data_IF_100595455192
#
_entry.id   IF_100595455192
#
_cell.length_a   1.000
_cell.length_b   1.000
_cell.length_c   1.000
_cell.angle_alpha   90.00
_cell.angle_beta   90.00
_cell.angle_gamma   90.00
#
_symmetry.space_group_name_H-M   'P 1'
#
loop_
_entity.id
_entity.type
_entity.pdbx_description
1 polymer ?
#
# COMPACT_ATOMS: atom_id res chain seq x y z
N UNK A 1 48.28 40.77 30.01
CA UNK A 1 49.56 40.61 31.13
C UNK A 1 50.31 39.99 30.27
N UNK A 2 51.92 40.12 29.48
CA UNK A 2 52.89 39.58 29.09
C UNK A 2 52.92 38.90 28.31
N UNK A 3 53.53 39.40 26.96
CA UNK A 3 54.31 38.74 25.72
C UNK A 3 54.79 37.34 25.86
N UNK A 4 54.95 36.69 24.92
CA UNK A 4 56.06 36.27 24.29
C UNK A 4 56.15 35.78 22.90
N UNK A 5 57.47 35.96 21.87
CA UNK A 5 57.98 36.40 20.94
C UNK A 5 58.60 35.35 20.39
N UNK A 6 58.79 35.37 19.10
CA UNK A 6 59.80 34.34 18.71
C UNK A 6 59.96 32.80 18.51
N UNK A 7 60.55 32.00 16.80
CA UNK A 7 61.73 32.18 16.35
C UNK A 7 61.18 31.59 14.87
N UNK A 8 61.73 32.79 13.34
CA UNK A 8 62.02 32.00 12.42
C UNK A 8 63.40 31.52 12.69
N UNK A 9 63.95 30.66 11.72
CA UNK A 9 65.06 30.46 11.27
C UNK A 9 64.84 29.60 9.98
N UNK A 10 65.67 29.81 9.08
CA UNK A 10 66.26 29.31 7.42
C UNK A 10 67.12 28.39 7.86
N UNK A 11 67.48 26.78 7.08
CA UNK A 11 68.14 26.50 6.09
C UNK A 11 67.96 25.60 5.64
N UNK A 12 68.19 25.28 4.44
CA UNK A 12 67.80 24.62 3.16
C UNK A 12 68.94 23.43 3.17
N UNK A 13 68.35 22.65 2.86
CA UNK A 13 69.52 21.01 2.59
C UNK A 13 68.97 20.33 1.10
N UNK A 14 69.66 19.91 0.53
CA UNK A 14 69.47 19.53 -0.38
C UNK A 14 68.77 18.48 -0.82
N UNK A 15 67.71 17.74 -1.49
CA UNK A 15 67.93 16.41 -1.93
C UNK A 15 67.48 16.02 -3.50
N UNK A 16 67.74 15.46 -4.18
CA UNK A 16 67.82 15.15 -5.54
C UNK A 16 66.54 14.53 -5.86
N UNK A 17 66.26 14.43 -6.94
CA UNK A 17 65.27 14.11 -7.54
C UNK A 17 65.66 12.50 -8.18
N UNK A 18 64.80 11.51 -8.23
CA UNK A 18 64.48 10.25 -8.38
C UNK A 18 62.81 10.06 -8.74
N UNK A 19 62.28 10.00 -10.04
CA UNK A 19 60.82 10.18 -10.60
C UNK A 19 59.83 9.48 -10.05
N UNK A 20 58.41 9.50 -8.95
CA UNK A 20 57.56 9.16 -9.49
C UNK A 20 56.51 9.57 -10.26
N UNK A 21 55.87 8.08 -10.86
CA UNK A 21 55.21 8.10 -11.74
C UNK A 21 53.59 9.25 -11.32
N UNK A 22 52.79 9.39 -12.17
CA UNK A 22 51.75 10.39 -11.37
C UNK A 22 50.61 9.50 -10.84
N UNK A 23 50.34 9.63 -9.79
CA UNK A 23 49.31 9.27 -9.10
C UNK A 23 48.29 10.41 -8.72
N UNK A 24 47.26 9.90 -9.62
CA UNK A 24 46.14 11.36 -9.51
C UNK A 24 45.57 11.22 -8.26
N UNK A 25 45.66 11.63 -7.25
CA UNK A 25 45.25 11.88 -6.35
C UNK A 25 44.20 13.50 -6.33
N UNK A 26 42.67 12.83 -6.47
CA UNK A 26 41.71 13.49 -6.66
C UNK A 26 41.65 14.28 -5.04
N UNK A 27 41.94 15.71 -5.29
CA UNK A 27 41.61 16.18 -3.93
C UNK A 27 40.39 16.55 -4.17
N UNK A 28 39.31 16.00 -3.31
CA UNK A 28 38.23 16.47 -2.94
C UNK A 28 38.06 17.82 -2.06
N UNK A 29 38.16 18.70 -2.18
CA UNK A 29 37.91 19.79 -1.35
C UNK A 29 36.45 19.61 -1.04
N UNK A 30 36.41 19.61 0.58
CA UNK A 30 35.23 19.92 1.25
C UNK A 30 34.38 21.19 0.86
N UNK A 31 33.65 21.78 -0.03
CA UNK A 31 32.80 22.82 0.17
C UNK A 31 32.66 23.33 1.38
N UNK A 32 32.78 24.52 1.43
CA UNK A 32 32.77 25.42 2.86
C UNK A 32 31.49 25.43 3.46
N UNK A 33 30.44 25.18 4.46
CA UNK A 33 29.76 25.00 4.51
C UNK A 33 28.21 26.31 4.56
N UNK A 34 27.52 26.49 3.67
CA UNK A 34 27.22 27.49 3.11
C UNK A 34 26.50 27.71 4.62
N UNK A 35 26.37 29.08 4.92
CA UNK A 35 25.65 29.61 6.25
C UNK A 35 24.19 29.25 6.11
N UNK A 36 23.25 28.59 6.48
CA UNK A 36 21.98 28.34 6.70
C UNK A 36 21.32 29.45 7.29
N UNK A 37 20.62 29.82 6.16
CA UNK A 37 19.58 31.07 6.42
C UNK A 37 18.17 30.28 6.58
N UNK A 38 17.58 30.22 8.10
CA UNK A 38 16.03 29.72 8.06
C UNK A 38 15.03 30.45 7.50
N UNK A 39 14.23 29.13 6.28
CA UNK A 39 13.18 29.81 5.77
C UNK A 39 13.62 29.87 3.76
N UNK A 40 14.81 29.37 3.67
CA UNK A 40 14.90 29.31 2.00
C UNK A 40 15.42 27.57 1.70
N UNK A 41 14.60 27.26 1.17
CA UNK A 41 14.98 26.26 0.25
C UNK A 41 16.36 26.30 -0.62
N UNK A 42 17.65 25.08 -0.22
CA UNK A 42 18.48 25.24 -0.26
C UNK A 42 18.32 24.94 -2.02
N UNK A 43 19.38 25.33 -3.21
CA UNK A 43 19.26 25.21 -4.19
C UNK A 43 20.18 23.87 -4.52
N UNK A 44 19.41 22.70 -5.60
CA UNK A 44 20.48 21.30 -5.49
C UNK A 44 21.92 22.47 -6.10
N UNK A 45 23.16 21.84 -5.14
CA UNK A 45 24.76 22.22 -5.65
C UNK A 45 25.07 21.43 -6.94
N UNK A 46 24.32 20.83 -7.53
CA UNK A 46 25.53 20.21 -9.00
C UNK A 46 24.86 18.39 -8.51
N UNK A 47 25.39 17.77 -9.79
CA UNK A 47 25.03 16.45 -9.76
C UNK A 47 26.41 15.54 -9.33
N UNK A 48 25.77 14.47 -8.79
CA UNK A 48 27.68 13.90 -8.17
C UNK A 48 27.81 12.94 -9.32
N UNK A 49 29.86 12.43 -9.37
CA UNK A 49 30.01 11.92 -10.49
C UNK A 49 30.56 11.07 -9.86
N UNK A 50 30.43 10.53 -8.73
CA UNK A 50 31.28 9.47 -7.50
C UNK A 50 30.63 8.05 -8.19
N UNK A 51 30.98 6.64 -8.20
CA UNK A 51 30.37 5.83 -7.98
C UNK A 51 30.31 5.47 -9.69
N UNK A 52 29.72 3.93 -9.44
CA UNK A 52 29.93 3.37 -11.43
C UNK A 52 28.50 4.14 -11.82
N UNK A 53 27.81 4.24 -13.07
CA UNK A 53 26.95 4.57 -13.63
C UNK A 53 26.32 2.98 -14.09
N UNK A 54 24.71 3.28 -13.84
CA UNK A 54 23.55 2.31 -14.35
C UNK A 54 22.65 2.78 -14.86
N UNK A 55 21.75 2.14 -15.31
CA UNK A 55 20.39 2.06 -16.23
C UNK A 55 19.23 1.81 -15.13
N UNK A 56 18.58 2.67 -14.59
CA UNK A 56 17.25 2.16 -14.01
C UNK A 56 16.01 2.70 -14.86
N UNK A 57 14.65 1.95 -14.89
CA UNK A 57 13.65 2.03 -15.06
C UNK A 57 12.47 2.84 -13.57
N UNK A 58 12.11 4.20 -13.53
CA UNK A 58 11.68 4.68 -12.72
C UNK A 58 9.93 4.73 -12.91
N UNK A 59 8.92 4.51 -12.23
CA UNK A 59 7.65 4.06 -12.43
C UNK A 59 6.90 5.73 -12.60
N UNK A 60 7.40 6.89 -13.34
CA UNK A 60 7.15 7.89 -13.62
C UNK A 60 6.98 7.88 -15.35
N UNK A 61 5.58 8.59 -15.56
CA UNK A 61 5.29 8.42 -16.90
C UNK A 61 5.62 9.91 -17.68
N UNK A 62 6.09 10.23 -18.40
CA UNK A 62 5.96 11.69 -19.23
C UNK A 62 4.96 11.97 -19.31
N UNK A 63 4.44 13.03 -19.00
CA UNK A 63 3.06 13.80 -19.93
C UNK A 63 3.33 14.62 -21.41
N UNK A 64 2.37 14.36 -21.94
CA UNK A 64 2.49 16.17 -22.86
C UNK A 64 1.19 16.66 -22.71
N UNK A 65 0.84 17.72 -22.63
CA UNK A 65 -0.57 18.47 -22.48
C UNK A 65 -0.72 19.77 -22.75
N UNK A 66 -1.87 20.16 -23.34
CA UNK A 66 -2.20 21.83 -23.41
C UNK A 66 -1.45 22.57 -22.10
N UNK A 67 -1.09 23.72 -22.53
CA UNK A 67 -0.76 24.43 -21.39
C UNK A 67 -1.77 26.42 -20.87
N UNK A 68 -3.09 25.80 -21.20
CA UNK A 68 -4.33 25.97 -21.01
C UNK A 68 -5.33 25.33 -20.42
N UNK A 69 -5.67 26.23 -18.84
CA UNK A 69 -6.80 25.49 -18.44
C UNK A 69 -7.93 26.41 -17.26
N UNK A 70 -8.97 26.56 -17.82
CA UNK A 70 -9.55 27.65 -17.07
C UNK A 70 -10.19 26.97 -15.94
N UNK A 71 -10.35 27.73 -15.08
CA UNK A 71 -10.60 27.19 -13.58
C UNK A 71 -11.78 27.99 -13.18
N UNK A 72 -12.85 27.25 -12.97
CA UNK A 72 -14.27 27.78 -12.47
C UNK A 72 -14.63 27.60 -10.58
N UNK A 73 -14.94 28.63 -9.86
CA UNK A 73 -15.54 28.47 -8.77
C UNK A 73 -16.67 27.58 -8.45
N UNK A 74 -17.14 26.69 -7.91
CA UNK A 74 -18.82 26.14 -7.42
C UNK A 74 -19.17 26.10 -6.24
N UNK A 75 -20.62 26.51 -6.38
CA UNK A 75 -21.16 27.00 -5.02
C UNK A 75 -22.11 25.57 -4.86
N UNK A 76 -22.47 25.06 -4.22
CA UNK A 76 -23.73 23.93 -4.22
C UNK A 76 -23.93 24.30 -3.00
N UNK A 77 -25.84 24.80 -2.56
CA UNK A 77 -26.13 25.01 -1.93
C UNK A 77 -27.96 24.45 -1.89
N UNK A 78 -29.02 23.35 -1.45
CA UNK A 78 -28.07 23.28 -0.17
C UNK A 78 -26.84 21.93 0.05
N UNK A 79 -26.09 22.19 0.92
CA UNK A 79 -24.25 21.28 1.14
C UNK A 79 -24.62 19.73 1.04
N UNK A 80 -24.33 18.92 -0.24
CA UNK A 80 -24.73 17.59 -0.54
C UNK A 80 -24.01 16.73 0.22
N UNK A 81 -24.34 15.80 1.00
CA UNK A 81 -23.65 14.32 0.99
C UNK A 81 -22.81 14.05 -0.04
N UNK A 82 -22.76 14.17 -1.27
CA UNK A 82 -21.76 13.56 -2.18
C UNK A 82 -21.66 14.81 -3.28
N UNK A 83 -21.15 15.71 -3.26
CA UNK A 83 -21.25 16.69 -3.96
C UNK A 83 -20.65 16.22 -5.99
N UNK A 84 -19.85 15.06 -6.06
CA UNK A 84 -19.69 14.24 -6.88
C UNK A 84 -21.34 13.70 -7.88
N UNK A 85 -22.02 12.99 -6.90
CA UNK A 85 -22.72 12.92 -7.21
C UNK A 85 -23.88 13.95 -8.26
N UNK A 86 -24.44 14.70 -7.43
CA UNK A 86 -24.65 16.25 -8.26
C UNK A 86 -24.15 16.66 -9.33
N UNK A 87 -22.60 17.07 -9.05
CA UNK A 87 -21.95 17.60 -10.78
C UNK A 87 -22.30 16.08 -11.65
N UNK A 88 -22.45 14.88 -11.27
CA UNK A 88 -22.63 13.87 -12.24
C UNK A 88 -23.97 13.89 -12.89
N UNK A 89 -25.02 14.31 -12.23
CA UNK A 89 -26.39 14.82 -12.70
C UNK A 89 -26.60 16.14 -13.29
N UNK A 90 -25.44 17.07 -12.92
CA UNK A 90 -25.46 17.91 -13.89
C UNK A 90 -25.10 18.05 -15.61
N UNK A 91 -23.80 17.66 -14.93
CA UNK A 91 -22.94 17.34 -16.34
C UNK A 91 -24.33 16.16 -17.72
N UNK A 92 -24.91 15.12 -16.68
CA UNK A 92 -26.04 14.47 -17.53
C UNK A 92 -27.16 15.14 -17.91
N UNK A 93 -27.53 16.13 -17.25
CA UNK A 93 -28.89 17.64 -17.39
C UNK A 93 -28.50 18.69 -18.66
N UNK A 94 -27.15 19.08 -18.27
CA UNK A 94 -26.79 20.65 -19.14
C UNK A 94 -25.59 20.27 -19.96
N UNK A 95 -24.89 19.12 -19.76
CA UNK A 95 -23.48 18.86 -20.71
C UNK A 95 -23.64 19.01 -21.98
N UNK A 96 -24.55 18.63 -23.33
CA UNK A 96 -24.81 19.44 -24.49
C UNK A 96 -25.55 20.84 -24.38
N UNK A 97 -26.31 21.03 -23.72
CA UNK A 97 -27.00 22.16 -24.23
C UNK A 97 -26.33 23.43 -23.43
N UNK A 98 -25.57 23.49 -22.13
CA UNK A 98 -25.17 24.62 -21.48
C UNK A 98 -23.92 24.86 -20.98
N UNK A 99 -23.39 23.32 -20.88
CA UNK A 99 -21.78 23.25 -20.86
C UNK A 99 -21.10 23.34 -22.44
N UNK A 100 -21.82 23.67 -23.40
CA UNK A 100 -21.13 23.39 -24.70
C UNK A 100 -20.32 22.20 -24.86
N UNK A 101 -21.03 20.85 -24.67
CA UNK A 101 -20.14 19.44 -24.86
C UNK A 101 -18.88 19.41 -24.09
N UNK A 102 -18.38 20.43 -22.96
CA UNK A 102 -17.27 20.16 -22.44
C UNK A 102 -17.22 18.97 -21.50
N UNK A 103 -16.04 18.54 -20.69
CA UNK A 103 -15.58 17.48 -20.05
C UNK A 103 -15.01 18.50 -18.85
N UNK A 104 -15.94 18.93 -17.90
CA UNK A 104 -15.38 19.47 -16.54
C UNK A 104 -14.95 18.03 -15.46
N UNK A 105 -13.68 18.97 -14.96
CA UNK A 105 -13.25 17.94 -14.06
C UNK A 105 -13.69 18.40 -12.89
N UNK A 106 -14.01 17.66 -11.67
CA UNK A 106 -14.84 18.34 -10.05
C UNK A 106 -13.60 18.20 -9.28
N UNK A 107 -12.98 19.04 -8.22
CA UNK A 107 -12.27 18.65 -7.40
C UNK A 107 -12.47 17.91 -6.09
N UNK A 108 -14.20 17.83 -6.32
CA UNK A 108 -14.97 17.29 -5.23
C UNK A 108 -15.18 18.54 -3.58
N UNK A 109 -14.43 19.85 -4.09
CA UNK A 109 -15.20 20.77 -2.92
C UNK A 109 -15.94 21.77 -3.21
N UNK A 110 -15.03 22.59 -4.09
CA UNK A 110 -15.20 24.22 -4.95
C UNK A 110 -14.64 24.56 -5.92
N UNK A 111 -13.46 23.83 -6.61
CA UNK A 111 -12.51 24.12 -7.68
C UNK A 111 -13.27 23.32 -9.05
N UNK A 112 -13.16 23.82 -10.05
CA UNK A 112 -13.60 22.71 -11.26
C UNK A 112 -12.84 23.36 -12.51
N UNK A 113 -12.45 22.91 -13.49
CA UNK A 113 -11.52 22.72 -14.35
C UNK A 113 -11.82 22.23 -15.70
N UNK A 114 -11.84 22.70 -16.80
CA UNK A 114 -12.23 22.53 -18.46
C UNK A 114 -10.74 22.94 -19.30
N UNK A 115 -10.94 22.27 -20.13
CA UNK A 115 -9.83 22.41 -21.39
C UNK A 115 -10.04 23.90 -22.27
N UNK A 116 -10.85 24.27 -22.06
CA UNK A 116 -11.64 25.15 -22.71
C UNK A 116 -12.84 25.92 -22.19
N UNK A 117 -12.83 27.23 -22.16
CA UNK A 117 -13.90 28.09 -21.75
C UNK A 117 -15.66 27.48 -21.93
N UNK A 118 -16.77 27.33 -20.79
CA UNK A 118 -17.81 27.63 -20.78
C UNK A 118 -18.27 28.86 -21.83
N UNK A 119 -19.41 28.80 -22.26
CA UNK A 119 -20.46 29.81 -22.62
C UNK A 119 -20.61 30.96 -21.93
N UNK A 120 -20.34 30.40 -20.97
CA UNK A 120 -20.96 31.86 -19.78
C UNK A 120 -19.35 31.91 -18.63
N UNK A 121 -19.71 33.46 -18.03
CA UNK A 121 -18.89 33.66 -17.22
C UNK A 121 -19.23 33.24 -15.93
N UNK A 122 -20.93 33.35 -15.38
CA UNK A 122 -21.28 32.92 -14.55
C UNK A 122 -22.85 32.45 -14.55
N UNK A 123 -23.02 30.92 -13.85
CA UNK A 123 -24.26 30.63 -14.20
C UNK A 123 -24.63 29.84 -13.34
N UNK A 124 -26.18 29.93 -13.12
CA UNK A 124 -26.94 29.07 -11.76
C UNK A 124 -27.56 27.37 -12.56
N UNK A 125 -27.45 26.75 -12.36
CA UNK A 125 -27.67 25.39 -12.68
C UNK A 125 -28.95 24.96 -11.36
N UNK A 126 -29.82 24.26 -11.79
CA UNK A 126 -30.92 23.35 -11.03
C UNK A 126 -30.64 22.06 -10.96
N UNK A 127 -30.25 20.97 -9.95
CA UNK A 127 -29.98 19.67 -10.14
C UNK A 127 -30.97 19.21 -9.01
N UNK A 128 -31.65 17.30 -9.20
CA UNK A 128 -32.57 17.41 -8.37
C UNK A 128 -31.58 15.83 -7.98
N UNK A 129 -31.47 15.52 -6.92
CA UNK A 129 -30.86 13.76 -6.36
C UNK A 129 -32.26 13.19 -5.60
N UNK A 130 -32.14 11.84 -6.36
CA UNK A 130 -32.94 10.79 -5.54
C UNK A 130 -32.55 10.72 -3.95
N UNK A 131 -33.56 10.57 -3.11
CA UNK A 131 -32.96 10.92 -1.98
C UNK A 131 -32.94 9.28 -1.44
N UNK A 132 -31.69 8.92 -0.89
CA UNK A 132 -31.21 7.91 -0.80
C UNK A 132 -31.37 7.37 0.65
N UNK A 133 -31.48 8.25 1.74
CA UNK A 133 -32.15 8.09 2.98
C UNK A 133 -33.36 7.14 3.17
N UNK A 134 -34.49 7.89 2.14
CA UNK A 134 -35.75 6.77 2.29
C UNK A 134 -35.72 5.82 1.63
N UNK A 135 -34.57 4.66 1.65
CA UNK A 135 -34.72 3.41 1.14
C UNK A 135 -35.02 2.28 2.12
N UNK A 136 -34.41 2.72 3.09
CA UNK A 136 -34.44 1.95 4.53
C UNK A 136 -35.62 2.28 4.89
N UNK A 137 -36.72 3.46 4.78
CA UNK A 137 -38.32 3.50 5.65
C UNK A 137 -39.15 3.11 4.92
N UNK A 138 -38.99 2.85 3.45
CA UNK A 138 -40.34 2.51 3.05
C UNK A 138 -41.14 3.71 2.59
N UNK A 139 -41.13 4.98 2.76
CA UNK A 139 -41.40 6.22 2.43
C UNK A 139 -41.36 6.86 1.31
N UNK A 140 -42.46 7.79 0.32
CA UNK A 140 -42.39 7.90 -1.08
C UNK A 140 -41.15 8.77 -1.47
N UNK A 141 -40.00 8.47 -2.40
CA UNK A 141 -38.77 8.95 -2.31
C UNK A 141 -39.06 10.61 -2.77
N UNK A 142 -38.16 11.07 -1.85
CA UNK A 142 -38.01 12.18 -2.04
C UNK A 142 -37.28 12.65 -3.13
N UNK A 143 -37.42 13.80 -2.95
CA UNK A 143 -36.30 14.65 -4.36
C UNK A 143 -35.49 15.90 -3.74
N UNK A 144 -34.22 15.66 -3.55
CA UNK A 144 -33.69 17.12 -3.08
C UNK A 144 -32.97 17.69 -3.98
N UNK A 145 -33.45 18.74 -4.12
CA UNK A 145 -32.92 20.29 -5.49
C UNK A 145 -32.15 20.77 -4.33
N UNK A 146 -31.08 20.80 -5.73
CA UNK A 146 -29.83 21.93 -5.22
C UNK A 146 -29.41 23.06 -6.36
N UNK A 147 -29.12 23.71 -5.75
CA UNK A 147 -28.83 24.92 -6.60
C UNK A 147 -26.84 25.03 -7.12
N UNK A 148 -26.58 24.84 -8.07
CA UNK A 148 -25.48 24.95 -8.99
C UNK A 148 -24.76 25.64 -9.35
N UNK A 149 -23.82 27.10 -8.62
CA UNK A 149 -23.38 27.98 -9.22
C UNK A 149 -21.99 27.97 -9.75
N UNK A 150 -21.77 27.86 -10.97
CA UNK A 150 -20.70 27.95 -11.51
C UNK A 150 -20.35 29.52 -12.23
N UNK A 151 -18.80 29.62 -11.67
CA UNK A 151 -18.27 31.48 -12.04
C UNK A 151 -17.08 30.71 -12.60
N UNK A 152 -16.47 31.60 -13.87
CA UNK A 152 -15.19 31.54 -13.95
C UNK A 152 -14.49 32.35 -13.17
N UNK A 153 -12.99 31.78 -12.45
CA UNK A 153 -12.33 32.46 -11.45
C UNK A 153 -10.75 32.96 -12.28
N UNK A 154 -10.40 32.26 -13.26
CA UNK A 154 -9.58 32.36 -14.20
C UNK A 154 -8.88 31.47 -15.37
N UNK A 155 -8.46 32.22 -16.09
CA UNK A 155 -7.83 31.25 -17.13
C UNK A 155 -6.43 30.88 -16.84
N UNK A 156 -5.91 29.74 -16.74
CA UNK A 156 -4.51 29.97 -16.40
C UNK A 156 -3.62 29.70 -17.68
N UNK A 157 -2.37 29.90 -17.61
CA UNK A 157 -1.35 30.02 -18.76
C UNK A 157 -0.50 29.65 -18.24
N UNK A 158 0.77 28.99 -18.99
CA UNK A 158 1.80 29.12 -19.05
C UNK A 158 2.70 27.20 -18.08
N UNK A 159 3.88 27.59 -18.61
CA UNK A 159 4.92 26.36 -17.69
C UNK A 159 4.24 26.13 -16.74
N UNK A 160 4.55 25.09 -16.44
CA UNK A 160 3.90 24.18 -15.56
C UNK A 160 5.06 24.12 -13.88
N UNK A 161 5.02 25.60 -13.09
CA UNK A 161 5.76 25.47 -11.99
C UNK A 161 4.65 25.59 -10.52
N UNK A 162 3.15 26.05 -11.26
CA UNK A 162 2.62 26.22 -9.93
C UNK A 162 2.25 25.07 -9.54
N UNK A 163 1.68 25.22 -8.60
CA UNK A 163 1.07 24.08 -7.41
C UNK A 163 -0.80 24.11 -7.74
N UNK A 164 -1.00 24.86 -8.52
CA UNK A 164 -2.43 25.16 -8.90
C UNK A 164 -2.37 24.34 -10.05
N UNK A 165 -1.38 23.77 -11.17
CA UNK A 165 -1.64 23.32 -12.48
C UNK A 165 -1.57 21.54 -11.91
N UNK A 166 -0.60 20.99 -10.92
CA UNK A 166 -0.70 20.44 -10.33
C UNK A 166 -1.83 19.45 -9.68
N UNK A 167 -2.83 20.26 -8.61
CA UNK A 167 -4.21 20.10 -8.66
C UNK A 167 -4.86 19.88 -9.99
N UNK A 168 -4.63 20.94 -10.11
CA UNK A 168 -5.94 20.63 -11.53
C UNK A 168 -5.51 19.01 -12.34
N UNK A 169 -4.08 18.97 -12.75
CA UNK A 169 -3.91 17.40 -13.66
C UNK A 169 -4.58 16.01 -12.80
N UNK A 170 -4.40 16.64 -11.04
CA UNK A 170 -4.39 15.01 -10.23
C UNK A 170 -6.14 15.20 -9.72
N UNK A 171 -7.15 16.40 -10.77
CA UNK A 171 -8.50 16.52 -10.52
C UNK A 171 -8.86 15.84 -11.59
N UNK A 172 -8.15 16.28 -12.64
CA UNK A 172 -8.39 15.56 -14.03
C UNK A 172 -8.66 14.44 -14.54
N UNK A 173 -7.12 13.69 -14.01
CA UNK A 173 -7.07 12.38 -14.12
C UNK A 173 -7.99 11.08 -13.51
N UNK A 174 -8.30 12.00 -12.10
CA UNK A 174 -9.31 11.02 -11.26
C UNK A 174 -10.46 10.93 -11.51
N UNK A 175 -11.13 12.19 -12.58
CA UNK A 175 -12.50 11.72 -13.23
C UNK A 175 -12.39 10.27 -14.23
N UNK A 176 -11.40 9.46 -14.37
CA UNK A 176 -11.60 8.59 -15.06
C UNK A 176 -11.67 7.12 -14.69
N UNK A 177 -11.54 7.41 -13.16
CA UNK A 177 -11.77 6.40 -12.12
C UNK A 177 -12.86 6.33 -11.35
N UNK A 178 -13.70 7.44 -11.60
CA UNK A 178 -15.28 7.71 -10.42
C UNK A 178 -15.81 6.82 -10.96
N UNK A 179 -17.01 6.26 -10.65
CA UNK A 179 -18.17 5.02 -10.30
C UNK A 179 -17.39 3.72 -10.05
N UNK A 180 -16.18 3.79 -10.72
CA UNK A 180 -15.58 1.90 -10.53
C UNK A 180 -14.75 1.98 -9.89
N UNK A 181 -13.82 2.87 -9.00
CA UNK A 181 -12.97 2.50 -7.96
C UNK A 181 -13.65 3.84 -6.81
N UNK A 182 -12.97 3.13 -5.27
CA UNK A 182 -13.19 3.59 -4.29
C UNK A 182 -11.80 4.74 -4.50
N UNK A 183 -12.01 5.82 -3.95
CA UNK A 183 -10.44 6.54 -3.49
C UNK A 183 -10.76 6.54 -2.17
N UNK A 184 -9.10 5.93 -1.64
CA UNK A 184 -8.58 6.06 -0.55
C UNK A 184 -7.65 6.94 -0.43
N UNK A 185 -6.87 8.39 0.15
CA UNK A 185 -6.29 9.07 -0.38
C UNK A 185 -5.57 9.92 -1.70
N UNK A 186 -4.72 9.04 -2.25
CA UNK A 186 -4.42 9.39 -3.44
C UNK A 186 -4.23 7.77 -4.38
N UNK A 187 -4.47 6.92 -3.63
CA UNK A 187 -5.19 5.50 -3.59
C UNK A 187 -6.42 4.94 -4.39
N UNK A 188 -6.26 4.04 -5.56
CA UNK A 188 -7.62 3.69 -6.13
C UNK A 188 -7.84 2.17 -6.10
N UNK A 189 -8.74 1.92 -5.33
CA UNK A 189 -9.01 0.56 -4.89
C UNK A 189 -10.65 0.04 -5.97
N UNK A 190 -10.56 -1.22 -6.33
CA UNK A 190 -12.02 -1.52 -7.04
C UNK A 190 -12.76 -1.78 -6.30
N UNK A 191 -13.96 -0.89 -6.86
CA UNK A 191 -15.49 -1.34 -5.99
C UNK A 191 -16.03 -2.42 -6.31
N UNK A 192 -15.78 -3.50 -6.15
CA UNK A 192 -16.33 -4.87 -6.29
C UNK A 192 -17.37 -5.13 -4.76
N UNK A 193 -19.07 -5.46 -4.35
CA UNK A 193 -19.34 -5.92 -3.13
C UNK A 193 -18.98 -7.69 -3.87
N UNK A 194 -18.38 -8.36 -3.04
CA UNK A 194 -18.68 -9.41 -3.21
C UNK A 194 -17.64 -10.36 -3.13
N UNK A 195 -16.60 -10.37 -3.65
CA UNK A 195 -15.40 -10.68 -3.59
C UNK A 195 -13.79 -10.35 -2.54
N UNK A 196 -14.02 -10.85 -1.39
CA UNK A 196 -13.72 -10.72 -0.07
C UNK A 196 -12.44 -10.84 -0.05
N UNK A 197 -11.19 -10.63 -1.44
CA UNK A 197 -9.62 -10.62 -1.08
C UNK A 197 -9.63 -9.59 -2.51
N UNK A 198 -9.86 -9.85 -3.27
CA UNK A 198 -9.36 -8.73 -5.01
C UNK A 198 -9.28 -7.67 -4.73
N UNK A 199 -10.54 -7.20 -3.95
CA UNK A 199 -10.70 -5.50 -3.82
C UNK A 199 -9.20 -5.22 -2.85
N UNK A 200 -8.32 -5.53 -2.36
CA UNK A 200 -7.74 -4.92 -1.26
C UNK A 200 -6.18 -3.84 -2.09
N UNK A 201 -6.17 -4.23 -3.17
CA UNK A 201 -5.41 -3.54 -4.03
C UNK A 201 -5.94 -3.15 -5.09
N UNK A 202 -4.94 -1.76 -5.19
CA UNK A 202 -5.31 -0.61 -6.16
C UNK A 202 -3.84 -0.22 -6.45
N UNK A 203 -3.96 0.80 -7.75
CA UNK A 203 -3.02 1.55 -7.54
C UNK A 203 -3.34 3.14 -6.62
N UNK A 204 -1.74 3.49 -6.40
CA UNK A 204 -1.54 4.80 -6.35
C UNK A 204 -1.62 5.67 -7.49
N UNK A 205 -1.86 7.10 -7.26
CA UNK A 205 -1.67 8.04 -8.64
C UNK A 205 -0.91 9.27 -8.07
N UNK A 206 0.23 10.07 -8.47
CA UNK A 206 0.19 11.17 -8.36
C UNK A 206 0.84 11.87 -9.22
N UNK A 207 0.43 13.33 -10.09
CA UNK A 207 0.92 14.16 -10.35
C UNK A 207 2.15 15.01 -9.78
N UNK A 208 3.38 14.49 -10.60
CA UNK A 208 4.68 15.36 -9.98
C UNK A 208 6.03 16.41 -10.56
N UNK A 209 5.91 17.24 -10.38
CA UNK A 209 7.32 18.28 -11.46
C UNK A 209 8.62 16.95 -10.51
N UNK A 210 9.51 16.93 -11.81
CA UNK A 210 10.32 16.28 -11.74
C UNK A 210 11.19 17.08 -12.79
N UNK A 211 12.68 16.76 -13.12
CA UNK A 211 13.57 17.53 -14.11
C UNK A 211 13.53 17.08 -15.26
N UNK A 212 12.63 16.25 -16.09
CA UNK A 212 12.28 16.21 -17.00
C UNK A 212 10.58 16.74 -17.18
N UNK A 213 10.69 17.55 -16.72
CA UNK A 213 9.26 17.97 -16.49
C UNK A 213 8.05 17.36 -15.56
N UNK A 214 6.74 17.32 -16.18
CA UNK A 214 5.81 16.40 -15.16
C UNK A 214 6.06 15.56 -15.31
N UNK A 215 5.65 14.39 -14.64
CA UNK A 215 5.64 13.20 -14.68
C UNK A 215 4.25 12.63 -13.91
N UNK A 216 3.67 11.63 -14.10
CA UNK A 216 2.46 10.78 -13.59
C UNK A 216 3.23 9.77 -13.10
N UNK A 217 3.19 9.66 -11.22
CA UNK A 217 3.55 8.37 -10.76
C UNK A 217 3.01 7.77 -10.54
N UNK A 218 2.75 6.52 -11.50
CA UNK A 218 2.22 5.17 -11.07
C UNK A 218 2.51 4.10 -10.01
N UNK A 219 2.40 3.64 -8.67
CA UNK A 219 3.05 2.21 -8.29
C UNK A 219 1.21 1.44 -7.56
N UNK A 220 1.81 -0.09 -7.47
CA UNK A 220 0.79 -0.67 -6.83
C UNK A 220 0.45 -0.31 -5.63
N UNK A 221 -0.55 -0.12 -5.30
CA UNK A 221 -1.06 -0.05 -3.64
C UNK A 221 -2.19 -0.88 -3.34
N UNK A 222 -1.85 -1.53 -2.06
CA UNK A 222 -2.64 -2.51 -1.49
C UNK A 222 -2.93 -2.28 -0.08
N UNK A 223 -4.38 -2.28 0.56
CA UNK A 223 -4.91 -1.99 1.80
C UNK A 223 -5.60 -2.86 1.76
N UNK A 224 -5.19 -3.23 3.81
CA UNK A 224 -6.37 -4.57 3.99
C UNK A 224 -7.50 -3.92 4.17
N UNK A 225 -8.36 -3.73 3.35
CA UNK A 225 -9.91 -3.64 3.67
C UNK A 225 -10.27 -5.00 4.61
N UNK A 226 -10.40 -4.32 6.01
CA UNK A 226 -10.55 -5.67 7.14
C UNK A 226 -12.37 -6.11 6.71
N UNK A 227 -12.51 -7.24 5.51
CA UNK A 227 -13.25 -8.21 6.09
C UNK A 227 -13.26 -8.89 6.87
N UNK A 228 -13.89 -9.45 7.77
CA UNK A 228 -14.10 -10.97 7.94
C UNK A 228 -13.75 -11.90 7.10
N UNK A 229 -12.42 -12.48 6.95
CA UNK A 229 -12.50 -13.63 5.94
C UNK A 229 -13.19 -15.21 6.41
N UNK A 230 -14.11 -15.68 5.89
CA UNK A 230 -14.80 -17.15 6.35
C UNK A 230 -13.52 -18.02 5.63
N UNK A 231 -12.96 -19.10 6.93
CA UNK A 231 -11.72 -19.97 6.85
C UNK A 231 -12.29 -20.74 5.51
N UNK A 232 -13.80 -21.20 4.87
CA UNK A 232 -14.09 -22.15 3.91
C UNK A 232 -13.32 -21.69 2.67
N UNK A 233 -13.75 -20.60 2.74
CA UNK A 233 -13.43 -19.53 1.43
C UNK A 233 -11.61 -19.73 1.18
N UNK A 234 -11.17 -19.18 1.94
CA UNK A 234 -9.61 -19.65 1.99
C UNK A 234 -9.39 -20.76 1.65
N UNK A 235 -9.39 -21.76 2.38
CA UNK A 235 -9.39 -23.09 1.77
C UNK A 235 -9.82 -23.74 -0.05
N UNK A 236 -11.00 -23.16 0.03
CA UNK A 236 -10.98 -23.20 -1.63
C UNK A 236 -10.22 -22.60 -1.95
N UNK A 237 -9.31 -21.27 -1.83
CA UNK A 237 -8.01 -20.95 -2.54
C UNK A 237 -7.05 -21.66 -2.73
N UNK A 238 -6.58 -22.11 -1.51
CA UNK A 238 -5.60 -22.67 -1.33
C UNK A 238 -5.56 -24.13 -2.35
N UNK A 239 -6.80 -24.49 -2.05
CA UNK A 239 -6.69 -25.88 -2.81
C UNK A 239 -7.33 -25.59 -4.64
N UNK A 240 -7.60 -24.66 -5.09
CA UNK A 240 -7.68 -23.85 -6.19
C UNK A 240 -9.41 -24.73 -6.80
N UNK A 241 -9.97 -25.36 -5.87
CA UNK A 241 -11.41 -25.63 -5.83
C UNK A 241 -12.15 -25.22 -4.97
N UNK A 242 -13.81 -25.49 -5.25
CA UNK A 242 -14.57 -24.87 -4.34
C UNK A 242 -14.78 -26.50 -3.64
N UNK A 243 -15.27 -25.92 -1.85
CA UNK A 243 -15.26 -27.04 -1.20
C UNK A 243 -17.12 -27.53 -1.01
N UNK A 244 -17.39 -27.91 -1.64
CA UNK A 244 -18.17 -29.13 -1.44
C UNK A 244 -18.23 -29.69 -0.26
N UNK A 245 -19.48 -31.21 -0.19
CA UNK A 245 -19.22 -32.26 0.68
C UNK A 245 -18.22 -32.84 0.80
N UNK A 246 -17.32 -33.14 -0.53
CA UNK A 246 -16.26 -34.20 -0.74
C UNK A 246 -15.22 -34.18 0.50
N UNK A 247 -14.54 -35.27 0.72
CA UNK A 247 -13.66 -35.52 1.20
C UNK A 247 -11.86 -34.79 1.20
N UNK A 248 -11.62 -34.16 2.14
CA UNK A 248 -10.16 -34.23 1.52
C UNK A 248 -9.29 -35.05 1.25
N UNK A 249 -8.51 -35.13 0.58
CA UNK A 249 -7.19 -36.00 -0.10
C UNK A 249 -5.88 -35.63 1.46
N UNK A 250 -5.16 -36.75 1.66
CA UNK A 250 -4.31 -36.69 2.27
C UNK A 250 -3.36 -35.56 1.43
N UNK A 251 -2.99 -35.11 1.08
CA UNK A 251 -2.13 -34.14 0.15
C UNK A 251 -3.14 -32.51 0.89
N UNK A 252 -4.50 -32.88 0.23
CA UNK A 252 -4.61 -31.60 0.61
C UNK A 252 -4.91 -30.98 1.90
N UNK A 253 -5.31 -32.01 2.82
CA UNK A 253 -5.51 -32.10 4.61
C UNK A 253 -3.90 -31.52 4.72
N UNK A 254 -2.84 -32.17 4.65
CA UNK A 254 -1.51 -31.50 4.73
C UNK A 254 -1.01 -30.35 4.13
N UNK A 255 -1.43 -29.96 3.15
CA UNK A 255 -1.32 -28.54 2.60
C UNK A 255 -2.22 -27.44 3.31
N UNK A 256 -3.41 -27.78 3.56
CA UNK A 256 -4.09 -26.54 4.48
C UNK A 256 -4.05 -26.71 5.42
N UNK A 257 -3.74 -28.05 6.36
CA UNK A 257 -3.06 -27.78 7.88
C UNK A 257 -1.91 -27.17 8.24
N UNK A 258 -0.71 -26.89 7.41
CA UNK A 258 0.14 -26.42 6.96
C UNK A 258 0.34 -24.74 7.08
N UNK A 259 -0.74 -24.72 5.70
CA UNK A 259 -0.82 -22.89 5.83
C UNK A 259 -2.11 -22.65 6.93
N UNK A 260 -2.73 -23.15 7.65
CA UNK A 260 -3.98 -22.58 8.53
C UNK A 260 -2.65 -22.86 9.90
N UNK A 261 -1.73 -23.54 10.45
CA UNK A 261 -0.93 -23.74 11.85
C UNK A 261 -0.75 -22.20 12.06
N UNK A 262 -1.11 -22.28 13.54
CA UNK A 262 -0.67 -20.74 14.00
C UNK A 262 -1.45 -19.52 13.81
N UNK A 263 -3.08 -19.82 12.86
CA UNK A 263 -3.73 -18.77 12.62
C UNK A 263 -4.81 -18.66 13.69
N UNK A 264 -5.00 -17.16 14.12
CA UNK A 264 -6.00 -16.78 15.11
C UNK A 264 -7.08 -16.82 14.00
N UNK A 265 -8.57 -17.42 14.86
CA UNK A 265 -9.79 -17.15 14.08
C UNK A 265 -10.60 -16.91 15.47
N UNK A 266 -11.39 -16.06 14.59
CA UNK A 266 -13.00 -15.92 15.75
C UNK A 266 -14.08 -16.95 14.96
N UNK A 267 -14.30 -17.45 16.38
CA UNK A 267 -15.61 -18.34 16.03
C UNK A 267 -17.02 -17.39 15.80
N UNK A 268 -17.52 -17.09 14.52
CA UNK A 268 -18.45 -15.96 14.43
C UNK A 268 -20.23 -16.46 14.78
N UNK A 269 -20.72 -17.61 15.76
CA UNK A 269 -21.96 -18.29 16.50
C UNK A 269 -21.38 -18.09 18.01
N UNK A 270 -20.56 -17.61 18.04
CA UNK A 270 -20.08 -17.25 19.79
C UNK A 270 -20.48 -15.78 20.54
N UNK A 271 -21.00 -15.74 21.54
CA UNK A 271 -21.83 -14.54 21.99
C UNK A 271 -20.74 -13.22 22.44
N UNK A 272 -19.51 -13.70 22.22
CA UNK A 272 -18.36 -13.01 22.33
C UNK A 272 -17.67 -12.33 21.55
N UNK A 273 -17.62 -11.45 20.92
CA UNK A 273 -17.21 -11.67 19.79
C UNK A 273 -15.21 -11.38 20.00
N UNK A 274 -15.12 -11.11 21.03
CA UNK A 274 -13.41 -10.82 21.25
C UNK A 274 -12.62 -12.21 21.26
N UNK A 275 -13.65 -12.85 21.71
CA UNK A 275 -12.77 -14.42 21.92
C UNK A 275 -12.16 -14.86 20.58
N UNK A 276 -10.72 -15.18 20.54
CA UNK A 276 -10.26 -15.61 19.59
C UNK A 276 -9.30 -17.05 19.83
N UNK A 277 -9.25 -18.06 19.05
CA UNK A 277 -8.87 -18.95 18.89
C UNK A 277 -7.71 -19.19 17.95
N UNK A 278 -6.61 -19.69 18.17
CA UNK A 278 -5.39 -20.01 17.43
C UNK A 278 -5.79 -21.93 17.10
N UNK A 279 -5.50 -22.20 15.30
CA UNK A 279 -5.25 -22.97 14.97
C UNK A 279 -4.36 -23.78 15.69
N UNK A 280 -4.02 -25.15 15.81
CA UNK A 280 -3.12 -26.32 15.93
C UNK A 280 -3.18 -27.22 14.80
N UNK A 281 -3.96 -27.42 13.97
CA UNK A 281 -4.42 -28.22 12.45
C UNK A 281 -5.51 -28.74 12.11
N UNK A 282 -5.61 -29.49 11.34
CA UNK A 282 -7.30 -30.47 11.03
C UNK A 282 -7.17 -31.51 12.19
N UNK A 283 -8.70 -32.13 11.59
CA UNK A 283 -8.89 -33.44 12.02
C UNK A 283 -8.74 -34.49 10.58
N UNK A 284 -8.57 -35.72 11.37
CA UNK A 284 -7.88 -36.59 10.35
C UNK A 284 -9.25 -37.16 9.48
N UNK A 285 -10.64 -37.28 10.04
CA UNK A 285 -11.99 -37.10 9.77
C UNK A 285 -12.48 -35.88 9.59
N UNK A 286 -14.06 -35.86 8.94
CA UNK A 286 -14.74 -35.24 8.51
C UNK A 286 -16.00 -35.29 9.82
N UNK A 287 -17.18 -34.08 9.97
CA UNK A 287 -17.08 -33.65 11.20
C UNK A 287 -18.15 -34.60 11.56
N UNK A 288 -18.73 -35.43 10.46
CA UNK A 288 -19.85 -36.51 11.11
C UNK A 288 -19.02 -37.73 11.73
N UNK A 289 -17.86 -37.81 11.83
CA UNK A 289 -17.30 -39.05 12.34
C UNK A 289 -16.96 -38.41 13.72
N UNK A 290 -16.79 -37.19 13.65
CA UNK A 290 -15.68 -36.61 15.11
C UNK A 290 -16.65 -36.52 16.43
N UNK A 291 -16.55 -37.43 17.73
CA UNK A 291 -16.93 -37.06 18.82
C UNK A 291 -16.51 -35.96 18.95
N UNK A 292 -17.37 -34.45 19.86
CA UNK A 292 -17.61 -33.47 20.58
C UNK A 292 -16.74 -33.67 21.67
N UNK A 293 -15.83 -33.30 22.12
CA UNK A 293 -14.92 -33.25 23.11
C UNK A 293 -15.61 -32.17 24.21
N UNK A 294 -16.58 -31.38 23.69
CA UNK A 294 -17.53 -30.46 24.99
C UNK A 294 -18.99 -31.13 25.06
N UNK A 295 -19.23 -31.98 25.21
CA UNK A 295 -20.51 -33.26 25.49
C UNK A 295 -20.13 -32.98 26.66
N UNK A 296 -20.72 -32.02 27.46
CA UNK A 296 -20.77 -32.15 29.49
C UNK A 296 -22.53 -33.17 28.98
N UNK A 297 -23.11 -33.40 28.23
CA UNK A 297 -24.74 -34.62 28.40
C UNK A 297 -24.02 -36.01 28.60
N UNK A 298 -22.51 -36.46 28.37
CA UNK A 298 -22.39 -38.03 28.29
C UNK A 298 -22.83 -38.61 27.25
N UNK A 299 -23.33 -38.05 26.05
CA UNK A 299 -24.21 -38.87 25.33
C UNK A 299 -23.42 -39.27 23.96
N UNK A 300 -22.30 -38.51 24.22
CA UNK A 300 -21.27 -38.98 23.12
C UNK A 300 -21.52 -38.47 21.43
N UNK A 301 -21.98 -37.50 21.63
CA UNK A 301 -22.54 -36.62 20.46
C UNK A 301 -21.97 -36.36 19.13
N UNK A 302 -21.92 -36.17 18.05
CA UNK A 302 -20.99 -35.95 16.82
C UNK A 302 -20.79 -34.38 16.94
N UNK A 303 -20.01 -33.74 16.18
CA UNK A 303 -19.48 -32.60 16.09
C UNK A 303 -20.97 -31.87 15.44
N UNK A 304 -21.19 -32.60 14.04
CA UNK A 304 -22.00 -32.19 13.38
C UNK A 304 -23.87 -32.20 14.28
N UNK A 305 -24.20 -33.34 14.99
CA UNK A 305 -25.08 -32.75 16.01
C UNK A 305 -25.14 -31.90 16.53
N UNK A 306 -24.43 -32.00 17.75
CA UNK A 306 -23.29 -30.73 18.42
C UNK A 306 -24.51 -29.08 18.31
N UNK A 307 -23.63 -29.15 16.78
CA UNK A 307 -23.59 -27.62 15.93
C UNK A 307 -25.35 -27.38 15.61
N UNK A 308 -26.03 -28.75 15.21
CA UNK A 308 -27.12 -28.57 15.03
C UNK A 308 -28.31 -28.36 15.90
N UNK A 309 -27.95 -28.95 17.19
CA UNK A 309 -28.98 -28.97 18.35
C UNK A 309 -28.65 -27.35 18.71
N UNK A 310 -27.30 -27.52 19.68
CA UNK A 310 -26.83 -26.14 20.44
C UNK A 310 -27.13 -24.42 19.10
N UNK A 311 -26.04 -24.64 17.91
CA UNK A 311 -26.29 -23.44 17.59
C UNK A 311 -27.58 -23.44 16.48
N UNK A 312 -28.45 -24.45 16.46
CA UNK A 312 -29.17 -24.31 14.95
C UNK A 312 -28.66 -24.67 13.37
N UNK A 313 -27.49 -24.55 13.72
CA UNK A 313 -26.30 -24.67 12.51
C UNK A 313 -26.30 -25.97 11.48
N UNK A 314 -26.51 -25.99 10.33
CA UNK A 314 -26.06 -27.07 9.32
C UNK A 314 -24.90 -27.32 8.66
N UNK A 315 -24.12 -27.87 9.05
CA UNK A 315 -22.51 -27.91 8.86
C UNK A 315 -22.32 -28.54 8.25
N UNK A 316 -21.40 -29.07 7.08
CA UNK A 316 -21.02 -30.21 6.15
C UNK A 316 -20.71 -31.01 6.69
N UNK A 317 -21.02 -32.71 6.42
CA UNK A 317 -20.35 -33.44 7.05
C UNK A 317 -19.10 -34.40 7.20
N UNK A 318 -18.14 -34.09 5.86
CA UNK A 318 -17.22 -34.42 5.30
C UNK A 318 -16.29 -34.11 5.71
N UNK A 319 -16.49 -32.65 5.39
CA UNK A 319 -15.17 -31.23 5.46
C UNK A 319 -14.68 -31.51 7.33
N UNK A 320 -13.30 -31.93 7.10
CA UNK A 320 -12.34 -31.96 8.54
C UNK A 320 -12.47 -30.41 9.36
N UNK A 321 -12.58 -30.62 10.56
CA UNK A 321 -12.89 -29.46 11.81
C UNK A 321 -11.02 -28.84 11.88
N UNK A 322 -11.02 -27.63 12.13
CA UNK A 322 -10.05 -27.07 12.92
C UNK A 322 -9.78 -27.48 14.28
N UNK A 323 -8.62 -28.35 14.63
CA UNK A 323 -8.28 -28.12 15.89
C UNK A 323 -8.03 -27.18 16.55
N UNK A 324 -8.32 -26.48 17.33
CA UNK A 324 -7.87 -25.00 17.93
C UNK A 324 -7.43 -25.15 19.49
N UNK A 325 -6.26 -24.73 19.78
CA UNK A 325 -6.04 -24.34 21.36
C UNK A 325 -6.87 -23.37 22.03
N UNK A 326 -7.64 -23.90 22.99
CA UNK A 326 -8.33 -22.98 23.93
C UNK A 326 -7.37 -22.72 25.00
N UNK A 327 -7.66 -21.64 25.95
CA UNK A 327 -6.45 -21.67 27.29
C UNK A 327 -6.70 -22.25 28.18
N UNK A 328 -8.45 -22.81 28.20
CA UNK A 328 -8.89 -23.52 29.31
C UNK A 328 -9.32 -24.54 29.26
N UNK A 329 -9.42 -25.22 27.75
CA UNK A 329 -9.88 -26.96 27.07
C UNK A 329 -8.89 -27.53 26.48
N UNK A 330 -8.56 -28.45 26.41
CA UNK A 330 -7.16 -29.14 26.04
C UNK A 330 -7.18 -29.48 24.33
N UNK A 331 -8.56 -29.65 23.89
CA UNK A 331 -8.52 -29.62 22.74
C UNK A 331 -9.83 -29.23 21.64
N UNK A 332 -10.36 -28.08 21.04
CA UNK A 332 -11.60 -27.52 20.35
C UNK A 332 -11.38 -28.07 19.29
N UNK A 333 -12.24 -28.55 18.66
CA UNK A 333 -13.12 -28.89 17.60
C UNK A 333 -14.14 -27.72 16.95
N UNK A 334 -13.18 -27.28 15.76
CA UNK A 334 -14.15 -25.87 15.30
C UNK A 334 -15.12 -26.05 13.79
N UNK A 335 -15.84 -26.40 13.25
CA UNK A 335 -15.96 -26.65 11.45
C UNK A 335 -15.48 -25.50 10.90
N UNK A 336 -14.92 -25.07 9.83
CA UNK A 336 -14.36 -23.72 9.22
C UNK A 336 -15.29 -23.42 8.74
N UNK A 337 -16.57 -23.60 8.60
CA UNK A 337 -17.58 -22.82 7.91
C UNK A 337 -18.43 -21.65 8.87
N UNK A 338 -17.96 -21.62 9.84
CA UNK A 338 -18.36 -20.55 11.11
C UNK A 338 -16.88 -20.21 11.82
N UNK A 339 -16.12 -20.44 10.95
CA UNK A 339 -14.96 -19.45 11.65
C UNK A 339 -14.58 -18.42 10.95
N UNK A 340 -14.17 -17.37 11.12
CA UNK A 340 -13.31 -16.23 10.43
C UNK A 340 -12.03 -16.29 10.92
N UNK A 341 -11.22 -15.87 10.05
CA UNK A 341 -9.99 -15.35 10.15
C UNK A 341 -9.89 -14.29 10.47
N UNK A 342 -9.08 -13.99 11.87
CA UNK A 342 -8.65 -12.66 12.15
C UNK A 342 -7.32 -12.71 11.21
N UNK A 343 -6.66 -11.09 10.42
CA UNK A 343 -5.66 -11.15 10.06
C UNK A 343 -4.48 -11.92 9.31
N UNK A 344 -4.41 -12.95 9.88
CA UNK A 344 -3.42 -13.59 9.44
C UNK A 344 -3.27 -13.96 8.22
N UNK A 345 -4.71 -14.26 7.25
CA UNK A 345 -4.32 -14.98 5.36
C UNK A 345 -4.32 -13.53 4.63
N UNK A 346 -4.96 -12.86 4.95
CA UNK A 346 -5.13 -11.41 4.36
C UNK A 346 -4.05 -10.66 3.96
N UNK A 347 -2.73 -10.72 5.19
CA UNK A 347 -0.86 -10.37 5.33
C UNK A 347 -0.71 -11.48 4.14
N UNK A 348 -0.95 -13.04 3.69
CA UNK A 348 -0.02 -13.41 3.07
C UNK A 348 -0.50 -13.21 1.28
N UNK A 349 -1.56 -13.12 1.46
CA UNK A 349 -2.48 -12.50 -0.15
C UNK A 349 -1.37 -11.28 -0.28
N UNK A 350 -2.22 -10.14 0.70
CA UNK A 350 -1.27 -9.03 0.74
C UNK A 350 0.30 -8.72 0.68
N UNK A 351 0.99 -10.27 1.26
CA UNK A 351 2.54 -9.95 0.84
C UNK A 351 2.59 -10.45 -0.41
N UNK A 352 1.85 -11.64 -1.35
CA UNK A 352 2.10 -11.97 -1.89
C UNK A 352 1.79 -10.80 -3.06
N UNK A 353 1.33 -10.20 -3.50
CA UNK A 353 1.06 -8.89 -4.48
C UNK A 353 1.84 -7.93 -3.84
N UNK A 354 2.12 -7.32 -2.86
CA UNK A 354 3.36 -6.88 -2.45
C UNK A 354 4.91 -7.36 -2.35
N UNK A 355 5.21 -7.92 -2.82
CA UNK A 355 6.60 -9.02 -2.95
C UNK A 355 6.64 -9.14 -4.59
N UNK A 356 6.10 -8.80 -5.25
CA UNK A 356 6.43 -8.98 -6.88
C UNK A 356 7.41 -8.95 -7.40
N UNK A 357 7.60 -10.16 -8.23
CA UNK A 357 9.30 -9.41 -8.76
C UNK A 357 9.03 -8.50 -9.60
N UNK A 358 10.62 -7.62 -9.83
CA UNK A 358 10.15 -6.07 -10.51
C UNK A 358 9.67 -6.13 -11.93
N UNK A 359 10.17 -7.62 -12.79
CA UNK A 359 9.58 -7.56 -13.65
C UNK A 359 7.78 -7.65 -13.84
N UNK A 360 7.81 -8.31 -13.04
CA UNK A 360 5.81 -8.50 -13.04
C UNK A 360 5.25 -7.29 -12.51
N UNK A 361 5.97 -6.40 -11.27
CA UNK A 361 5.70 -5.24 -11.07
C UNK A 361 5.41 -4.20 -12.45
N UNK A 362 6.38 -4.15 -12.86
CA UNK A 362 6.43 -3.43 -14.28
C UNK A 362 5.66 -3.76 -15.06
N UNK A 363 5.04 -4.70 -15.54
CA UNK A 363 3.82 -5.01 -16.15
C UNK A 363 3.02 -4.88 -15.62
N UNK A 364 2.43 -4.93 -14.49
CA UNK A 364 1.08 -4.85 -14.22
C UNK A 364 0.91 -2.97 -13.64
N UNK A 365 2.51 -2.32 -13.45
CA UNK A 365 2.30 -0.80 -13.74
C UNK A 365 1.85 -0.52 -15.25
N UNK A 366 2.11 -0.70 -16.10
CA UNK A 366 2.06 -0.46 -17.32
C UNK A 366 0.98 -0.66 -17.95
N UNK A 367 0.39 -1.87 -17.44
CA UNK A 367 -1.33 -2.35 -17.56
C UNK A 367 -2.30 -1.75 -17.27
N UNK A 368 -1.87 -0.52 -15.87
CA UNK A 368 -3.06 0.27 -15.31
C UNK A 368 -2.86 1.83 -15.70
N UNK A 369 -1.27 1.92 -16.52
CA UNK A 369 -1.03 3.30 -17.26
C UNK A 369 -2.06 3.62 -18.42
N UNK A 370 -2.39 2.60 -19.45
CA UNK A 370 -2.38 2.03 -20.68
C UNK A 370 -3.94 2.71 -20.82
N UNK A 371 -4.81 2.75 -20.29
CA UNK A 371 -6.64 3.03 -20.22
C UNK A 371 -6.56 4.77 -19.93
N UNK A 372 -5.46 5.55 -19.64
CA UNK A 372 -5.71 6.36 -19.66
C UNK A 372 -5.28 7.50 -21.04
N UNK A 373 -4.68 7.41 -21.73
CA UNK A 373 -4.51 7.58 -23.22
C UNK A 373 -5.78 7.57 -24.00
N UNK A 374 -6.60 6.42 -23.14
CA UNK A 374 -7.99 6.48 -24.05
C UNK A 374 -9.29 7.12 -23.38
N UNK A 375 -8.50 8.18 -22.30
CA UNK A 375 -10.14 8.74 -21.56
C UNK A 375 -10.36 9.49 -21.96
N UNK A 376 -11.84 9.94 -22.17
CA UNK A 376 -12.17 11.41 -22.91
C UNK A 376 -11.77 12.51 -21.88
N UNK A 377 -11.51 12.59 -20.75
CA UNK A 377 -11.07 14.07 -19.75
C UNK A 377 -9.50 14.23 -20.58
N UNK A 378 -9.00 12.56 -20.02
CA UNK A 378 -7.25 13.53 -20.70
C UNK A 378 -7.28 13.88 -22.26
N UNK A 379 -8.18 12.97 -23.12
CA UNK A 379 -8.17 13.62 -24.50
C UNK A 379 -8.48 14.82 -24.43
N UNK A 380 -9.90 15.35 -23.86
CA UNK A 380 -10.22 16.55 -24.08
C UNK A 380 -9.38 17.63 -23.44
N UNK A 381 -8.49 17.47 -22.47
CA UNK A 381 -7.54 18.33 -21.96
C UNK A 381 -6.32 18.29 -23.07
N UNK A 382 -5.76 17.53 -24.07
CA UNK A 382 -4.68 17.24 -24.61
C UNK A 382 -3.65 16.57 -24.14
N UNK A 383 -4.37 15.63 -22.44
CA UNK A 383 -2.97 14.71 -22.11
C UNK A 383 -2.79 13.52 -22.87
N UNK A 384 -1.48 13.54 -22.63
CA UNK A 384 -0.97 11.70 -23.69
C UNK A 384 0.28 11.77 -23.06
N UNK A 385 0.19 10.13 -21.99
CA UNK A 385 1.18 9.30 -21.43
C UNK A 385 1.76 8.64 -22.59
N UNK A 386 3.21 8.92 -22.24
CA UNK A 386 4.33 7.93 -23.12
C UNK A 386 4.09 6.32 -22.04
N UNK A 387 3.67 5.30 -23.13
CA UNK A 387 3.59 4.42 -22.65
C UNK A 387 4.87 3.65 -22.22
N UNK A 388 5.57 3.51 -21.70
CA UNK A 388 6.62 3.28 -21.25
C UNK A 388 7.23 3.76 -19.82
N UNK A 389 8.33 3.18 -19.13
CA UNK A 389 8.65 3.40 -17.82
C UNK A 389 10.02 4.45 -18.18
N UNK A 390 10.03 5.84 -17.02
CA UNK A 390 11.24 6.63 -17.39
C UNK A 390 12.50 6.09 -17.25
N UNK A 391 13.05 5.97 -18.28
CA UNK A 391 14.64 5.04 -18.00
C UNK A 391 15.39 6.91 -17.34
N UNK A 392 15.95 6.26 -16.41
CA UNK A 392 17.04 7.14 -15.41
C UNK A 392 18.10 6.71 -14.98
N UNK A 393 19.12 7.76 -15.67
CA UNK A 393 20.77 7.19 -15.07
C UNK A 393 21.12 7.53 -13.77
N UNK A 394 21.49 6.38 -12.90
CA UNK A 394 21.61 5.97 -11.59
C UNK A 394 22.84 5.80 -11.61
N UNK A 395 23.14 5.55 -10.33
CA UNK A 395 25.20 5.38 -10.25
C UNK A 395 25.16 4.29 -8.84
N UNK A 396 25.92 3.45 -9.07
CA UNK A 396 26.00 2.28 -7.47
C UNK A 396 27.45 3.20 -7.21
N UNK A 397 26.85 3.37 -5.76
CA UNK A 397 28.33 3.58 -4.68
C UNK A 397 29.07 2.33 -4.14
N UNK A 398 30.40 2.77 -3.96
CA UNK A 398 30.85 1.70 -3.35
C UNK A 398 30.56 1.88 -1.97
N UNK A 399 30.21 -0.28 -1.47
CA UNK A 399 30.14 -0.12 -0.26
C UNK A 399 30.82 0.71 0.77
N UNK A 400 30.45 1.50 2.19
CA UNK A 400 31.20 1.87 2.84
C UNK A 400 32.20 0.83 3.53
N UNK A 401 33.44 0.96 4.59
CA UNK A 401 34.17 -0.38 5.13
C UNK A 401 33.51 -0.26 6.29
N UNK A 402 33.21 -1.45 6.98
CA UNK A 402 32.90 -1.68 8.24
C UNK A 402 33.83 -2.16 8.99
N UNK A 403 34.34 -1.45 10.10
CA UNK A 403 35.25 -1.57 11.18
C UNK A 403 34.88 -2.11 12.08
N UNK A 404 34.50 -3.70 12.45
CA UNK A 404 34.42 -4.46 13.86
C UNK A 404 35.87 -4.00 14.77
N UNK A 405 35.94 -3.73 15.74
CA UNK A 405 36.49 -3.35 16.73
C UNK A 405 36.30 -4.81 17.91
N UNK A 406 36.96 -5.83 17.56
CA UNK A 406 36.63 -7.32 18.17
C UNK A 406 37.81 -6.42 19.61
N UNK A 407 36.92 -6.78 20.43
CA UNK A 407 37.68 -6.30 21.80
C UNK A 407 38.47 -7.72 22.38
N UNK A 408 39.32 -8.38 22.42
CA UNK A 408 40.36 -9.63 22.36
C UNK A 408 39.96 -9.85 24.09
N UNK A 409 40.04 -8.56 24.91
CA UNK A 409 40.01 -9.07 26.09
C UNK A 409 39.22 -9.96 26.60
N UNK A 410 37.94 -9.90 26.16
CA UNK A 410 37.16 -11.03 26.45
C UNK A 410 37.52 -12.34 26.05
N UNK A 411 37.83 -12.52 25.00
CA UNK A 411 38.40 -13.56 24.32
C UNK A 411 39.88 -14.40 25.73
N UNK A 412 40.47 -13.42 26.14
CA UNK A 412 42.00 -13.79 26.42
C UNK A 412 41.23 -13.63 28.31
N UNK A 413 40.07 -13.56 28.55
CA UNK A 413 39.47 -13.74 30.12
C UNK A 413 38.83 -14.83 29.80
N UNK A 414 38.18 -15.60 28.68
CA UNK A 414 37.39 -17.04 28.59
C UNK A 414 38.46 -18.26 28.33
N UNK A 415 40.21 -17.43 28.09
CA UNK A 415 40.41 -18.85 27.81
C UNK A 415 41.07 -18.98 29.25
N UNK A 416 42.17 -17.95 29.72
CA UNK A 416 42.07 -17.99 31.32
C UNK A 416 41.51 -18.46 31.94
N UNK A 417 39.83 -18.37 32.02
CA UNK A 417 38.94 -18.92 32.91
C UNK A 417 38.70 -20.41 32.72
N UNK A 418 38.98 -20.92 31.40
CA UNK A 418 38.61 -22.61 30.88
C UNK A 418 40.13 -23.33 31.67
N UNK A 419 41.32 -22.67 31.30
CA UNK A 419 42.41 -23.72 31.79
C UNK A 419 42.29 -23.46 33.45
N UNK A 420 42.13 -21.73 34.22
CA UNK A 420 41.72 -22.28 35.53
C UNK A 420 40.95 -23.04 36.03
N UNK A 421 39.83 -23.99 34.97
CA UNK A 421 39.25 -25.08 35.31
C UNK A 421 39.30 -26.27 35.44
N UNK A 422 40.51 -26.43 34.00
CA UNK A 422 41.41 -27.73 34.04
C UNK A 422 42.10 -28.20 34.93
N UNK A 423 42.71 -27.04 35.35
CA UNK A 423 43.87 -27.03 36.81
C UNK A 423 43.33 -27.31 37.78
N UNK A 424 42.19 -27.18 38.05
CA UNK A 424 41.47 -27.48 39.24
C UNK A 424 41.01 -28.39 39.04
N UNK A 425 40.67 -29.21 38.32
CA UNK A 425 39.86 -30.21 38.13
C UNK A 425 41.13 -31.51 37.93
N UNK A 426 42.38 -31.21 37.72
CA UNK A 426 43.23 -32.27 37.04
C UNK A 426 44.14 -32.37 38.94
N UNK A 427 44.05 -30.96 39.67
CA UNK A 427 44.57 -31.27 41.05
C UNK A 427 43.88 -32.09 42.18
N UNK A 428 42.41 -32.10 42.04
CA UNK A 428 41.58 -32.71 42.50
C UNK A 428 41.52 -34.25 42.22
N UNK A 429 41.77 -34.62 41.02
CA UNK A 429 42.07 -36.17 41.05
C UNK A 429 43.60 -36.76 41.66
N UNK A 430 44.80 -36.06 41.66
CA UNK A 430 45.60 -36.29 42.05
C UNK A 430 45.62 -35.85 44.01
N UNK A 431 44.89 -35.78 44.86
CA UNK A 431 44.27 -35.74 46.21
C UNK A 431 43.71 -36.85 46.35
N UNK A 432 43.09 -37.55 45.75
CA UNK A 432 41.65 -38.80 45.98
C UNK A 432 42.58 -39.54 45.51
N UNK A 433 43.92 -40.20 46.08
CA UNK A 433 44.55 -41.99 45.77
C UNK A 433 45.34 -41.77 46.53
#
# INVERSE_FOLDING_TARGET
MVRKNKNRHSSGGRGGRIGSGPSSTVSCSIPELQKFVPGESLKRPGFVSAGESYIVKANHFKLTYNETLCRYHVLIDPKPTSAGDVMIQLAKLYGQSRLGGRLPAYDGKKSLYTSRPFPFTCEAFKVTLPDQENILCGLPRGKRHFRVQITLDKVLFGRIDSEEFYQAFNTILRELFLGRYCLVGRSFYKSQPGEGLKNCCGFYQRIQNTQMGISLNIDISCKPFINPLPVINLVALLLNRDISDDPFDFCERLKVSKDLCDVEVNFTLEKNADKKYRITGLTSQGSSQLPCPCDDSGTGKTVVEYFKETYRRTIRSRVPCLKVRDQEKPTTYLPMEVCEISDAKQISYLLSVACQHPMDHEKTILQTVNPYNEDPHAKEFGITFENKLTIVKGRVLPPPVVSIVVNIYWWHMFLCISQFFYCISSNLMTKAK
#
